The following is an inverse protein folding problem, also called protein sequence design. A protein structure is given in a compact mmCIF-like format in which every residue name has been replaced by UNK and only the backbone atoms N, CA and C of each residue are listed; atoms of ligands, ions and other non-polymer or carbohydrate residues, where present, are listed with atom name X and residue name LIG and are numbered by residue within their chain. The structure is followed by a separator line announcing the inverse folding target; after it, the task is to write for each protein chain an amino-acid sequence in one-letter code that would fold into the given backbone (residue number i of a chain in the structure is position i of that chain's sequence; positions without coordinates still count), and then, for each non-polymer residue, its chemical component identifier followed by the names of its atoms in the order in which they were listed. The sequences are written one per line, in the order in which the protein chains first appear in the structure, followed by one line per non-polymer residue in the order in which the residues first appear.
data_IF_187192012066
#
_entry.id   IF_187192012066
#
_cell.length_a   1.000
_cell.length_b   1.000
_cell.length_c   1.000
_cell.angle_alpha   90.00
_cell.angle_beta   90.00
_cell.angle_gamma   90.00
#
_symmetry.space_group_name_H-M   'P 1'
#
loop_
_entity.id
_entity.type
_entity.pdbx_description
1 polymer ?
#
# COMPACT_ATOMS: atom_id res chain seq x y z
N UNK A 1 8.81 13.05 11.52
CA UNK A 1 9.26 13.56 10.48
C UNK A 1 8.48 12.49 9.33
N UNK A 2 8.89 11.04 9.11
CA UNK A 2 8.43 10.56 7.89
C UNK A 2 6.76 10.41 8.21
N UNK A 3 6.30 10.15 9.37
CA UNK A 3 4.61 10.08 9.29
C UNK A 3 3.74 10.96 9.11
N UNK A 4 4.46 12.32 9.41
CA UNK A 4 4.22 13.46 8.64
C UNK A 4 3.89 13.56 7.09
N UNK A 5 5.05 13.21 6.50
CA UNK A 5 5.19 13.25 4.84
C UNK A 5 4.01 11.64 4.42
N UNK A 6 4.20 10.92 5.65
CA UNK A 6 3.19 9.17 4.86
C UNK A 6 1.38 10.01 4.71
N UNK A 7 0.97 10.70 5.90
CA UNK A 7 -0.15 10.90 6.48
C UNK A 7 -0.23 12.15 5.06
N UNK A 8 0.43 13.31 4.92
CA UNK A 8 -0.02 14.18 3.70
C UNK A 8 0.42 13.85 2.68
N UNK A 9 1.20 12.82 2.24
CA UNK A 9 1.00 12.06 1.00
C UNK A 9 0.07 10.66 0.48
N UNK A 10 -0.69 10.43 1.67
CA UNK A 10 -1.61 9.10 1.16
C UNK A 10 -2.87 10.02 1.47
N UNK A 11 -3.49 10.81 2.72
CA UNK A 11 -4.51 11.78 2.31
C UNK A 11 -4.58 13.07 1.59
N UNK A 12 -3.62 13.07 0.96
CA UNK A 12 -3.62 14.07 -0.16
C UNK A 12 -3.91 13.78 -1.43
N UNK A 13 -3.97 12.23 -1.88
CA UNK A 13 -3.58 11.55 -2.86
C UNK A 13 -5.81 11.10 -2.66
N UNK A 14 -5.55 10.41 -1.40
CA UNK A 14 -7.27 9.81 -1.05
C UNK A 14 -8.44 10.92 -1.28
N UNK A 15 -7.91 12.34 -0.91
CA UNK A 15 -8.66 13.58 -0.94
C UNK A 15 -8.51 14.25 -2.69
N UNK A 16 -8.04 13.40 -3.76
CA UNK A 16 -7.86 13.98 -5.12
C UNK A 16 -8.87 12.80 -5.71
N UNK A 17 -9.48 11.97 -5.20
CA UNK A 17 -10.04 10.65 -5.87
C UNK A 17 -11.63 11.32 -5.75
N UNK A 18 -12.15 10.36 -6.85
CA UNK A 18 -13.99 10.76 -6.96
C UNK A 18 -14.70 9.18 -6.86
N UNK A 19 -15.02 9.08 -6.06
CA UNK A 19 -15.52 7.06 -6.03
C UNK A 19 -14.04 6.48 -6.41
N UNK A 20 -13.57 6.72 -5.68
CA UNK A 20 -12.12 5.97 -5.61
C UNK A 20 -11.23 5.98 -6.93
N UNK A 21 -11.86 6.95 -7.83
CA UNK A 21 -10.91 7.08 -9.00
C UNK A 21 -10.36 8.25 -9.53
N UNK A 22 -9.22 8.51 -10.64
CA UNK A 22 -8.68 9.75 -10.79
C UNK A 22 -8.39 9.48 -12.42
N UNK A 23 -8.85 10.98 -13.13
CA UNK A 23 -8.32 11.40 -14.06
C UNK A 23 -7.34 11.44 -14.44
N UNK A 24 -5.87 10.40 -15.35
CA UNK A 24 -4.68 10.59 -15.58
C UNK A 24 -4.63 10.73 -16.84
N UNK A 25 -2.95 11.53 -16.86
CA UNK A 25 -2.26 11.48 -18.33
C UNK A 25 -1.53 10.19 -18.75
N UNK A 26 -2.18 9.23 -19.17
CA UNK A 26 -1.50 7.61 -19.43
C UNK A 26 -0.17 8.60 -20.61
N UNK A 27 0.28 7.15 -21.63
CA UNK A 27 1.18 7.07 -22.32
C UNK A 27 0.32 7.78 -23.66
N UNK A 28 1.26 8.48 -24.58
CA UNK A 28 0.74 9.31 -26.39
C UNK A 28 -0.38 10.16 -25.71
N UNK A 29 0.04 10.47 -24.03
CA UNK A 29 -0.79 11.69 -24.06
C UNK A 29 -2.85 11.38 -23.66
N UNK A 30 -2.94 10.22 -23.85
CA UNK A 30 -3.83 9.77 -23.72
C UNK A 30 -4.79 10.05 -21.94
N UNK A 31 -5.83 10.13 -22.12
CA UNK A 31 -6.45 10.98 -20.35
C UNK A 31 -7.52 9.70 -20.23
N UNK A 32 -6.93 8.67 -19.22
CA UNK A 32 -7.68 7.85 -18.45
C UNK A 32 -8.26 7.61 -17.22
N UNK A 33 -9.22 7.18 -17.08
CA UNK A 33 -9.86 7.24 -15.47
C UNK A 33 -9.23 6.22 -14.99
N UNK A 34 -8.35 5.99 -13.67
CA UNK A 34 -8.03 4.70 -13.55
C UNK A 34 -8.12 4.46 -11.58
N UNK A 35 -8.56 3.38 -11.28
CA UNK A 35 -8.91 3.13 -10.04
C UNK A 35 -7.79 3.16 -8.99
N UNK A 36 -8.30 3.25 -7.81
CA UNK A 36 -7.32 2.84 -6.71
C UNK A 36 -8.52 2.02 -5.41
N UNK A 37 -7.47 1.16 -4.52
CA UNK A 37 -7.92 0.61 -4.00
C UNK A 37 -7.15 0.55 -2.51
N UNK A 38 -7.12 1.18 -1.34
CA UNK A 38 -6.26 0.75 -0.13
C UNK A 38 -6.80 0.06 0.80
N UNK A 39 -5.61 -0.70 1.09
CA UNK A 39 -6.59 -1.81 2.44
C UNK A 39 -6.31 -1.18 3.84
N UNK A 40 -6.82 -1.93 4.34
CA UNK A 40 -7.06 -1.36 5.93
C UNK A 40 -5.92 -1.14 6.51
N UNK A 41 -5.48 -0.40 7.69
CA UNK A 41 -4.23 -0.17 8.40
C UNK A 41 -3.92 -1.40 8.94
N UNK A 42 -2.96 -1.88 8.84
CA UNK A 42 -2.08 -3.02 9.75
C UNK A 42 -2.58 -2.76 11.27
N UNK A 43 -2.64 -3.64 11.94
CA UNK A 43 -2.49 -3.24 13.40
C UNK A 43 -1.33 -3.28 14.03
N UNK A 44 -1.28 -2.64 15.01
CA UNK A 44 0.28 -3.17 16.26
C UNK A 44 0.95 -4.35 16.52
N UNK A 45 -0.26 -5.05 16.59
CA UNK A 45 -0.03 -6.32 16.80
C UNK A 45 0.90 -7.40 15.21
N UNK A 46 -0.05 -7.22 14.09
CA UNK A 46 0.05 -7.37 12.85
C UNK A 46 1.86 -7.31 12.56
N UNK A 47 2.11 -5.81 12.64
CA UNK A 47 3.35 -5.71 12.28
C UNK A 47 3.93 -5.98 12.84
N UNK A 48 4.55 -6.15 14.27
CA UNK A 48 5.35 -6.42 15.52
C UNK A 48 5.24 -8.23 15.13
N UNK A 49 4.25 -9.04 14.79
CA UNK A 49 3.97 -10.16 14.67
C UNK A 49 5.08 -10.25 13.56
N UNK A 50 4.61 -10.05 12.48
CA UNK A 50 5.60 -9.75 11.03
C UNK A 50 7.34 -9.21 10.88
N UNK A 51 7.21 -8.81 11.92
CA UNK A 51 8.97 -7.98 12.30
C UNK A 51 9.40 -9.30 13.03
N UNK A 52 8.47 -9.95 13.71
CA UNK A 52 9.44 -11.00 14.60
C UNK A 52 9.51 -12.63 13.49
N UNK A 53 8.58 -12.89 12.92
CA UNK A 53 8.28 -13.88 11.83
C UNK A 53 9.71 -13.81 10.89
N UNK A 54 9.92 -12.58 10.05
CA UNK A 54 10.51 -12.30 9.46
C UNK A 54 11.88 -12.00 9.57
N UNK A 55 12.45 -12.10 11.11
CA UNK A 55 13.69 -12.25 11.57
C UNK A 55 14.53 -10.83 11.34
N UNK A 56 13.55 -9.74 11.20
CA UNK A 56 14.32 -8.67 11.09
C UNK A 56 13.27 -7.17 11.36
N UNK A 57 13.75 -6.46 11.75
CA UNK A 57 13.32 -5.02 11.90
C UNK A 57 12.73 -4.21 11.12
N UNK A 58 11.45 -3.60 10.71
CA UNK A 58 11.16 -3.09 10.08
C UNK A 58 11.99 -1.22 10.22
N UNK A 59 12.41 -0.73 9.05
CA UNK A 59 12.49 0.10 8.91
C UNK A 59 11.16 1.39 9.45
N UNK A 60 11.35 2.70 10.36
CA UNK A 60 10.68 3.50 11.27
C UNK A 60 9.38 3.89 10.29
N UNK A 61 9.93 4.31 8.97
CA UNK A 61 9.14 4.74 7.72
C UNK A 61 8.08 3.38 7.21
N UNK A 62 8.30 2.88 6.72
CA UNK A 62 7.18 1.51 6.80
C UNK A 62 6.37 1.07 7.60
N UNK A 63 6.83 1.23 9.16
CA UNK A 63 6.08 0.76 9.86
C UNK A 63 5.06 1.89 9.97
N UNK A 64 5.20 3.25 9.51
CA UNK A 64 4.07 4.19 10.11
C UNK A 64 3.51 4.41 8.50
N UNK A 65 3.76 3.56 7.56
CA UNK A 65 3.56 3.89 6.29
C UNK A 65 2.17 2.48 7.04
N UNK A 66 2.47 1.45 7.17
CA UNK A 66 1.41 -0.12 7.33
C UNK A 66 0.32 0.28 8.56
N UNK A 67 0.94 1.04 9.64
CA UNK A 67 -0.12 1.95 10.19
C UNK A 67 -1.30 2.53 9.80
N UNK A 68 -1.31 3.10 8.43
CA UNK A 68 -2.18 3.55 7.86
C UNK A 68 -2.73 3.12 6.09
N UNK A 69 -1.87 1.97 5.63
CA UNK A 69 -2.17 1.21 4.83
C UNK A 69 -1.57 0.22 4.49
N UNK A 70 -1.66 -1.36 5.02
CA UNK A 70 -1.50 -2.17 4.79
C UNK A 70 -1.35 -2.47 3.12
N UNK A 71 -0.71 -2.08 2.07
CA UNK A 71 -0.76 -2.45 1.00
C UNK A 71 -1.92 -1.95 0.01
N UNK A 72 -1.87 -1.77 -1.51
CA UNK A 72 -3.11 -0.63 -1.94
C UNK A 72 -2.74 -1.27 -3.60
N UNK A 73 -3.70 -1.12 -4.64
CA UNK A 73 -3.77 -0.84 -5.77
C UNK A 73 -3.99 0.26 -6.60
N UNK A 74 -3.02 0.73 -7.40
CA UNK A 74 -2.79 2.42 -7.55
C UNK A 74 -3.02 2.22 -8.92
N UNK A 75 -3.64 3.02 -9.37
CA UNK A 75 -3.36 3.04 -10.85
C UNK A 75 -4.14 2.23 -11.57
N UNK A 76 -5.47 1.04 -11.47
CA UNK A 76 -5.49 0.54 -11.73
C UNK A 76 -6.67 0.70 -13.22
N UNK A 77 -6.12 0.53 -14.16
CA UNK A 77 -7.17 0.83 -16.04
C UNK A 77 -8.24 -0.15 -16.14
N UNK A 78 -8.92 -0.38 -16.84
CA UNK A 78 -9.63 -0.94 -17.60
C UNK A 78 -9.17 -2.46 -17.71
N UNK A 79 -8.01 -2.52 -17.85
CA UNK A 79 -7.18 -4.11 -18.65
C UNK A 79 -5.72 -3.40 -17.67
N UNK A 80 -5.52 -4.83 -16.76
CA UNK A 80 -4.11 -4.93 -16.73
C UNK A 80 -3.12 -3.59 -15.91
N UNK A 81 -1.77 -4.19 -16.24
CA UNK A 81 -1.17 -2.73 -15.45
C UNK A 81 -0.94 -1.89 -14.42
N UNK A 82 -2.03 -2.02 -13.54
CA UNK A 82 -2.16 -1.70 -11.98
C UNK A 82 -0.60 -1.58 -11.65
N UNK A 83 -0.57 -0.86 -10.11
CA UNK A 83 0.47 -0.81 -9.65
C UNK A 83 0.46 -1.67 -8.12
N UNK A 84 1.07 -2.78 -7.24
CA UNK A 84 0.33 -3.57 -6.33
C UNK A 84 1.62 -3.32 -5.54
N UNK A 85 1.33 -2.42 -4.27
CA UNK A 85 2.03 -2.57 -2.68
C UNK A 85 0.98 -4.01 -2.45
N UNK A 86 2.55 -4.72 -1.86
CA UNK A 86 2.05 -5.89 -1.33
C UNK A 86 1.12 -5.48 0.32
N UNK A 87 0.29 -6.46 1.08
CA UNK A 87 0.21 -6.51 1.92
C UNK A 87 1.15 -7.50 2.81
N UNK A 88 1.25 -7.05 3.82
CA UNK A 88 1.67 -8.03 5.11
C UNK A 88 2.18 -9.22 4.94
N UNK A 89 1.11 -9.79 4.54
CA UNK A 89 0.47 -11.48 4.34
C UNK A 89 0.91 -11.81 2.92
N UNK A 90 1.37 -11.26 2.42
CA UNK A 90 1.62 -11.32 0.39
C UNK A 90 3.30 -11.25 0.67
N UNK A 91 4.04 -9.75 1.41
CA UNK A 91 5.72 -10.17 2.10
C UNK A 91 6.23 -11.52 2.36
N UNK A 92 5.06 -11.83 3.88
CA UNK A 92 5.36 -12.88 4.18
C UNK A 92 5.57 -14.10 3.16
N UNK A 93 4.70 -14.79 2.12
CA UNK A 93 4.56 -15.52 1.95
C UNK A 93 5.58 -15.58 0.35
N UNK A 94 6.20 -14.34 0.26
CA UNK A 94 7.18 -14.17 -1.05
C UNK A 94 8.57 -14.22 -0.17
N UNK A 95 9.05 -14.25 1.50
CA UNK A 95 9.70 -14.25 1.91
C UNK A 95 9.81 -16.24 2.19
N UNK A 96 8.99 -16.56 2.07
CA UNK A 96 8.65 -18.25 2.64
C UNK A 96 8.89 -18.04 4.07
N UNK A 97 7.75 -17.31 4.74
CA UNK A 97 7.65 -17.14 6.17
C UNK A 97 6.51 -17.95 6.39
N UNK A 98 6.58 -19.39 6.46
CA UNK A 98 5.75 -20.47 7.12
C UNK A 98 5.24 -20.17 8.28
N UNK A 99 3.85 -20.38 8.62
CA UNK A 99 3.23 -20.54 10.05
C UNK A 99 3.86 -22.00 10.56
N UNK A 100 4.25 -21.91 11.64
CA UNK A 100 4.43 -23.13 11.79
C UNK A 100 3.31 -23.08 13.20
N UNK A 101 2.14 -22.91 13.20
CA UNK A 101 0.91 -22.91 13.98
C UNK A 101 0.31 -24.14 14.27
#
# INVERSE_FOLDING_TARGET
MFEELIHKTLDGLKKRLVDRKLMIQGEMGRVEEVGFSFNEPATEEEIQDFSRRAGFRLPDDYWAFLRHCDGATLFQPWYGGQMELCRLSEVESKLGIVDFS
#
